data_IF_575947048046
#
_entry.id   IF_575947048046
#
_cell.length_a   1.000
_cell.length_b   1.000
_cell.length_c   1.000
_cell.angle_alpha   90.00
_cell.angle_beta   90.00
_cell.angle_gamma   90.00
#
_symmetry.space_group_name_H-M   'P 1'
#
loop_
_entity.id
_entity.type
_entity.pdbx_description
1 polymer ?
#
# COMPACT_ATOMS: atom_id res chain seq x y z
N UNK A 1 -3.58 -2.84 -11.88
CA UNK A 1 -2.69 -2.36 -12.23
C UNK A 1 -1.87 -1.37 -11.24
N UNK A 2 -2.19 -0.83 -10.32
CA UNK A 2 -1.37 -0.34 -9.13
C UNK A 2 -1.41 -1.44 -8.00
N UNK A 3 -1.76 -2.29 -7.91
CA UNK A 3 -1.37 -3.63 -7.28
C UNK A 3 0.16 -3.96 -7.31
N UNK A 4 0.70 -4.07 -9.10
CA UNK A 4 2.01 -4.27 -9.14
C UNK A 4 3.25 -3.46 -9.01
N UNK A 5 2.50 -2.10 -9.16
CA UNK A 5 3.68 -0.66 -8.96
C UNK A 5 3.44 -0.88 -7.00
N UNK A 6 2.24 -1.02 -6.46
CA UNK A 6 2.97 -1.21 -4.96
C UNK A 6 3.71 -2.75 -4.63
N UNK A 7 3.07 -3.54 -5.10
CA UNK A 7 4.37 -4.82 -5.08
C UNK A 7 5.62 -4.82 -5.43
N UNK A 8 6.21 -4.14 -6.55
CA UNK A 8 7.47 -3.26 -6.71
C UNK A 8 7.70 -2.42 -5.90
N UNK A 9 7.16 -1.20 -5.31
CA UNK A 9 7.63 -0.42 -4.30
C UNK A 9 8.23 -1.01 -3.06
N UNK A 10 7.10 -2.23 -2.60
CA UNK A 10 7.28 -2.68 -1.26
C UNK A 10 8.55 -3.49 -1.36
N UNK A 11 8.67 -4.19 -2.02
CA UNK A 11 9.92 -4.88 -2.43
C UNK A 11 11.24 -4.34 -2.23
N UNK A 12 11.21 -2.85 -3.07
CA UNK A 12 12.59 -2.20 -2.63
C UNK A 12 12.56 -1.61 -1.34
N UNK A 13 11.51 -2.41 -0.56
CA UNK A 13 11.91 -1.20 0.91
C UNK A 13 12.83 -1.99 2.23
N UNK A 14 13.55 -1.52 2.63
CA UNK A 14 14.60 -2.33 3.20
C UNK A 14 13.85 -2.77 4.75
N UNK A 15 14.60 -3.97 5.06
CA UNK A 15 13.76 -5.39 6.10
C UNK A 15 13.06 -3.70 7.14
N UNK A 16 13.90 -3.18 7.73
CA UNK A 16 13.53 -2.57 9.01
C UNK A 16 12.10 -1.62 9.01
N UNK A 17 12.60 -0.88 7.63
CA UNK A 17 11.16 0.15 7.18
C UNK A 17 9.82 -0.55 7.24
N UNK A 18 9.66 -1.54 6.39
CA UNK A 18 8.62 -2.75 6.56
C UNK A 18 8.16 -2.62 8.11
N UNK A 19 7.84 -2.91 9.00
CA UNK A 19 7.61 -2.53 10.35
C UNK A 19 6.86 -1.16 10.45
N UNK A 20 7.65 0.01 9.87
CA UNK A 20 7.02 1.50 10.25
C UNK A 20 5.88 1.62 9.66
N UNK A 21 5.31 2.70 10.40
CA UNK A 21 3.49 3.01 10.11
C UNK A 21 3.97 3.62 9.31
N UNK A 22 2.74 3.78 8.06
CA UNK A 22 2.56 4.07 6.62
C UNK A 22 1.09 4.95 6.71
N UNK A 23 0.28 4.32 7.58
CA UNK A 23 -0.53 4.97 7.48
C UNK A 23 -1.51 4.85 8.66
N UNK A 24 -2.35 5.79 9.06
CA UNK A 24 -3.39 5.50 10.18
C UNK A 24 -4.63 6.28 9.29
N UNK A 25 -5.86 4.74 9.94
CA UNK A 25 -6.99 4.47 9.20
C UNK A 25 -8.00 5.16 10.55
N UNK A 26 -9.00 6.09 10.48
CA UNK A 26 -10.14 6.13 11.55
C UNK A 26 -11.22 5.06 11.64
N UNK A 27 -10.97 4.52 13.18
CA UNK A 27 -11.30 3.25 13.56
C UNK A 27 -10.77 1.94 13.08
N UNK A 28 -9.66 2.33 12.25
CA UNK A 28 -9.14 1.06 12.51
C UNK A 28 -7.16 1.16 12.83
N UNK A 29 -6.88 2.06 12.89
CA UNK A 29 -5.63 2.22 13.81
C UNK A 29 -4.54 2.10 12.73
N UNK A 30 -3.45 1.99 13.33
CA UNK A 30 -2.27 2.06 12.92
C UNK A 30 -2.19 1.47 11.46
N UNK A 31 -1.15 1.04 10.20
CA UNK A 31 -1.28 0.61 8.94
C UNK A 31 0.26 0.60 9.14
N UNK A 32 0.72 -0.82 9.38
CA UNK A 32 2.69 -0.92 8.79
C UNK A 32 2.31 -1.56 7.27
N UNK A 33 3.67 -0.96 6.84
CA UNK A 33 4.01 -1.20 5.44
C UNK A 33 3.45 -3.16 5.04
N UNK A 34 4.04 -3.82 6.21
CA UNK A 34 3.99 -5.45 6.53
C UNK A 34 2.53 -5.59 6.17
N UNK A 35 1.45 -4.95 7.09
CA UNK A 35 -0.24 -4.84 7.30
C UNK A 35 -0.05 -4.50 5.42
N UNK A 36 -0.12 -3.70 5.19
CA UNK A 36 -0.88 -2.83 3.82
C UNK A 36 -0.05 -3.99 2.87
N UNK A 37 1.06 -4.43 2.85
CA UNK A 37 1.13 -5.44 1.77
C UNK A 37 0.42 -6.72 1.84
N UNK A 38 0.06 -7.69 3.70
CA UNK A 38 -0.69 -8.70 3.45
C UNK A 38 -1.56 -8.32 3.05
N UNK A 39 -2.47 -7.52 3.69
CA UNK A 39 -3.79 -6.91 3.03
C UNK A 39 -4.14 -6.83 1.60
N UNK A 40 -3.21 -6.30 0.93
CA UNK A 40 -3.49 -5.96 -0.65
C UNK A 40 -2.70 -6.99 -1.06
N UNK A 41 -2.13 -8.03 -0.64
CA UNK A 41 -1.54 -9.22 -1.34
C UNK A 41 -3.26 -10.33 -1.64
N UNK A 42 -3.99 -10.37 -0.18
CA UNK A 42 -4.74 -11.24 0.14
C UNK A 42 -6.28 -10.23 -0.47
N UNK A 43 -6.31 -8.94 -1.38
CA UNK A 43 -7.21 -8.48 -1.72
C UNK A 43 -8.47 -8.39 -1.00
N UNK A 44 -8.23 -8.09 0.18
CA UNK A 44 -9.36 -7.83 1.40
C UNK A 44 -9.69 -6.52 1.02
N UNK A 45 -10.79 -5.80 1.75
CA UNK A 45 -11.53 -4.60 1.60
C UNK A 45 -10.81 -3.64 2.32
N UNK A 46 -10.20 -3.69 3.35
CA UNK A 46 -9.52 -3.48 3.64
C UNK A 46 -7.78 -2.66 2.93
N UNK A 47 -7.57 -3.69 1.98
CA UNK A 47 -6.12 -3.76 1.09
C UNK A 47 -6.77 -2.97 0.02
N UNK A 48 -7.83 -2.99 -0.52
CA UNK A 48 -8.79 -1.97 -1.43
C UNK A 48 -8.54 -0.57 -1.11
N UNK A 49 -8.85 -0.19 0.43
CA UNK A 49 -8.95 1.01 1.43
C UNK A 49 -7.53 1.57 1.00
N UNK A 50 -6.36 0.84 1.71
CA UNK A 50 -5.44 1.07 1.77
C UNK A 50 -4.44 1.31 0.64
N UNK A 51 -4.52 0.49 -0.79
CA UNK A 51 -4.29 0.42 -1.67
C UNK A 51 -4.34 1.97 -2.56
N UNK A 52 -5.33 2.42 -2.33
CA UNK A 52 -6.36 3.50 -2.91
C UNK A 52 -5.81 5.03 -1.95
N UNK A 53 -5.69 4.50 -0.75
CA UNK A 53 -4.92 5.63 0.38
C UNK A 53 -3.51 5.94 -0.25
N UNK A 54 -2.77 4.84 -0.56
CA UNK A 54 -1.18 5.01 -0.99
C UNK A 54 -1.62 5.92 -2.52
N UNK A 55 -2.04 5.32 -3.44
CA UNK A 55 -2.03 6.31 -4.68
C UNK A 55 -2.84 7.90 -4.31
N UNK A 56 -3.81 8.06 -3.42
CA UNK A 56 -4.17 9.36 -3.30
C UNK A 56 -3.12 10.38 -2.56
N UNK A 57 -2.28 9.81 -2.03
CA UNK A 57 -0.98 10.45 -1.02
C UNK A 57 0.22 10.01 -2.15
N UNK A 58 0.11 9.78 -3.47
CA UNK A 58 1.01 9.26 -4.36
C UNK A 58 2.33 8.78 -3.81
N UNK A 59 2.53 7.67 -2.80
CA UNK A 59 3.75 6.57 -2.44
C UNK A 59 3.77 5.84 -3.51
N UNK A 60 2.39 5.87 -4.29
CA UNK A 60 2.46 4.70 -4.95
C UNK A 60 1.97 5.53 -6.40
N UNK A 61 2.69 5.09 -7.82
CA UNK A 61 2.61 6.23 -8.95
C UNK A 61 0.91 5.69 -9.32
N UNK A 62 0.38 6.42 -10.13
CA UNK A 62 -0.60 6.26 -10.82
C UNK A 62 0.00 5.73 -12.02
N UNK A 63 0.00 4.57 -12.93
CA UNK A 63 0.23 4.52 -13.90
C UNK A 63 -0.89 5.00 -14.99
N UNK A 64 -0.43 6.03 -15.55
CA UNK A 64 -1.67 7.01 -16.39
C UNK A 64 -1.85 5.35 -17.54
N UNK A 65 -3.63 5.03 -17.74
CA UNK A 65 -3.39 4.39 -18.87
C UNK A 65 -2.91 5.07 -20.19
N UNK A 66 -1.70 4.52 -20.45
CA UNK A 66 -1.66 4.48 -21.98
C UNK A 66 -2.75 4.57 -22.54
N UNK A 67 -3.21 5.63 -23.61
CA UNK A 67 -4.25 5.43 -24.39
C UNK A 67 -3.76 4.60 -25.46
#
# INVERSE_FOLDING_TARGET
MHRDSFFRFYANLPIGIRREVVLELPERGTITWEVAYKEIKENTELGKIILQKLVELRFIPLEDKQK
#
